data_IF_860408890887
#
_entry.id   IF_860408890887
#
_cell.length_a   1.000
_cell.length_b   1.000
_cell.length_c   1.000
_cell.angle_alpha   90.00
_cell.angle_beta   90.00
_cell.angle_gamma   90.00
#
_symmetry.space_group_name_H-M   'P 1'
#
loop_
_entity.id
_entity.type
_entity.pdbx_description
1 polymer ?
#
# COMPACT_ATOMS: atom_id res chain seq x y z
N UNK A 1 -20.40 56.82 36.37
CA UNK A 1 -19.70 56.17 35.72
C UNK A 1 -20.13 54.85 35.61
N UNK A 2 -20.31 54.45 34.74
CA UNK A 2 -21.64 53.66 34.35
C UNK A 2 -20.91 52.07 34.29
N UNK A 3 -22.02 50.95 34.19
CA UNK A 3 -21.13 49.31 34.48
C UNK A 3 -22.47 48.90 33.50
N UNK A 4 -21.67 48.23 32.58
CA UNK A 4 -21.84 48.06 31.18
C UNK A 4 -21.52 46.59 31.28
N UNK A 5 -22.10 45.30 30.51
CA UNK A 5 -21.90 44.53 29.87
C UNK A 5 -21.53 42.44 30.25
N UNK A 6 -23.13 42.09 30.27
CA UNK A 6 -23.21 40.79 29.26
C UNK A 6 -22.81 40.02 30.48
N UNK A 7 -23.84 38.96 30.88
CA UNK A 7 -24.50 37.45 30.66
C UNK A 7 -23.05 36.67 29.93
N UNK A 8 -22.94 35.64 30.47
CA UNK A 8 -21.89 34.52 29.77
C UNK A 8 -22.95 33.23 29.70
N UNK A 9 -23.38 32.37 28.91
CA UNK A 9 -24.25 31.13 28.39
C UNK A 9 -23.19 29.87 28.69
N UNK A 10 -23.46 28.82 28.94
CA UNK A 10 -23.08 27.51 28.36
C UNK A 10 -21.38 27.05 28.64
N UNK A 11 -21.37 26.16 29.26
CA UNK A 11 -20.19 25.52 28.84
C UNK A 11 -21.13 23.96 29.05
N UNK A 12 -21.09 23.89 27.63
CA UNK A 12 -21.49 22.59 26.64
C UNK A 12 -20.53 21.77 26.84
N UNK A 13 -20.26 20.95 27.65
CA UNK A 13 -18.73 20.00 27.10
C UNK A 13 -18.69 19.17 25.97
N UNK A 14 -17.52 19.63 25.75
CA UNK A 14 -17.02 18.63 24.63
C UNK A 14 -16.14 17.77 25.26
N UNK A 15 -16.72 16.88 24.45
CA UNK A 15 -16.37 15.33 24.18
C UNK A 15 -15.95 15.31 22.50
N UNK A 16 -14.52 15.36 22.91
CA UNK A 16 -13.38 15.24 21.19
C UNK A 16 -12.39 14.73 21.91
N UNK A 17 -12.41 13.67 22.32
CA UNK A 17 -10.97 13.05 22.55
C UNK A 17 -11.38 11.47 22.00
N UNK A 18 -11.00 11.23 21.02
CA UNK A 18 -10.90 10.33 20.08
C UNK A 18 -10.95 10.17 19.00
N UNK A 19 -10.62 10.87 18.29
CA UNK A 19 -10.70 10.82 16.55
C UNK A 19 -9.75 10.12 16.16
N UNK A 20 -9.39 9.12 15.75
CA UNK A 20 -8.49 7.88 15.43
C UNK A 20 -9.32 8.18 13.76
N UNK A 21 -7.97 7.95 13.38
CA UNK A 21 -8.30 8.87 11.74
C UNK A 21 -9.22 7.52 11.11
N UNK A 22 -10.70 7.83 10.84
CA UNK A 22 -11.23 7.18 10.02
C UNK A 22 -11.10 7.95 8.24
N UNK A 23 -10.86 7.00 7.74
CA UNK A 23 -10.92 7.33 6.51
C UNK A 23 -11.84 7.90 5.62
N UNK A 24 -12.42 9.18 5.43
CA UNK A 24 -13.16 9.02 4.55
C UNK A 24 -13.46 8.95 3.41
N UNK A 25 -14.92 8.32 2.95
CA UNK A 25 -15.19 8.00 1.23
C UNK A 25 -14.48 8.81 0.56
N UNK A 26 -14.22 9.71 0.47
CA UNK A 26 -13.62 10.81 -0.28
C UNK A 26 -12.33 10.12 -0.62
N UNK A 27 -11.52 10.35 0.96
CA UNK A 27 -9.99 9.83 0.92
C UNK A 27 -10.36 8.27 0.11
N UNK A 28 -10.66 7.28 0.41
CA UNK A 28 -11.01 6.06 -0.29
C UNK A 28 -10.67 6.21 -1.95
N UNK A 29 -12.25 7.21 -2.36
CA UNK A 29 -12.55 7.49 -3.62
C UNK A 29 -11.06 8.25 -4.59
N UNK A 30 -10.49 9.06 -3.57
CA UNK A 30 -9.47 9.69 -4.73
C UNK A 30 -8.16 8.21 -4.53
N UNK A 31 -7.87 7.74 -3.73
CA UNK A 31 -7.08 6.64 -4.15
C UNK A 31 -7.62 5.28 -4.75
N UNK A 32 -8.31 5.61 -5.80
CA UNK A 32 -9.54 4.46 -6.36
C UNK A 32 -9.64 3.47 -5.41
N UNK A 33 -10.35 3.43 -4.45
CA UNK A 33 -10.80 2.67 -3.50
C UNK A 33 -12.61 2.74 -3.46
N UNK A 34 -13.11 1.67 -4.10
CA UNK A 34 -14.85 1.94 -3.93
C UNK A 34 -15.43 1.47 -3.09
N UNK A 35 -15.13 0.14 -2.08
CA UNK A 35 -15.94 -0.03 -1.02
C UNK A 35 -15.61 1.16 0.02
N UNK A 36 -16.84 0.93 0.71
CA UNK A 36 -17.02 1.84 1.95
C UNK A 36 -15.64 1.68 3.13
N UNK A 37 -15.66 2.84 3.51
CA UNK A 37 -14.93 2.75 4.57
C UNK A 37 -15.36 1.63 5.87
N UNK A 38 -16.39 1.48 6.06
CA UNK A 38 -17.72 0.04 7.28
C UNK A 38 -16.59 -1.01 6.66
N UNK A 39 -16.97 -1.39 5.48
CA UNK A 39 -16.27 -2.55 5.08
C UNK A 39 -15.30 -3.02 4.70
N UNK A 40 -14.34 -1.85 4.58
CA UNK A 40 -12.84 -1.94 4.46
C UNK A 40 -12.49 -2.21 6.33
N UNK A 41 -12.88 -1.62 6.87
CA UNK A 41 -12.64 -2.13 8.57
C UNK A 41 -12.94 -3.18 9.14
N UNK A 42 -13.68 -3.74 8.49
CA UNK A 42 -15.00 -4.98 8.84
C UNK A 42 -13.61 -6.07 8.62
N UNK A 43 -13.32 -6.04 7.18
CA UNK A 43 -12.11 -7.09 6.72
C UNK A 43 -11.05 -6.49 7.29
N UNK A 44 -10.25 -5.23 7.32
CA UNK A 44 -9.43 -5.38 7.86
C UNK A 44 -9.33 -5.46 9.67
N UNK A 45 -10.31 -5.40 10.41
CA UNK A 45 -10.52 -6.23 11.49
C UNK A 45 -10.57 -7.43 11.54
N UNK A 46 -11.36 -8.30 10.83
CA UNK A 46 -10.90 -9.14 10.60
C UNK A 46 -9.82 -10.42 10.12
N UNK A 47 -9.02 -9.55 9.59
CA UNK A 47 -7.94 -10.23 9.00
C UNK A 47 -6.53 -9.60 9.89
N UNK A 48 -6.42 -8.75 10.52
CA UNK A 48 -5.89 -8.15 11.68
C UNK A 48 -6.16 -9.23 12.98
N UNK A 49 -7.29 -9.78 13.15
CA UNK A 49 -7.68 -10.56 13.98
C UNK A 49 -6.64 -12.08 13.77
N UNK A 50 -6.97 -12.31 12.72
CA UNK A 50 -6.54 -13.36 11.79
C UNK A 50 -4.81 -13.34 12.27
N UNK A 51 -4.26 -12.42 11.25
CA UNK A 51 -2.92 -12.05 11.30
C UNK A 51 -2.39 -12.28 13.42
N UNK A 52 -3.03 -11.50 14.29
CA UNK A 52 -2.27 -11.45 15.43
C UNK A 52 -2.77 -12.59 15.94
N UNK A 53 -2.99 -13.96 15.85
CA UNK A 53 -3.09 -15.24 16.34
C UNK A 53 -1.43 -15.99 15.66
N UNK A 54 -1.60 -15.72 14.64
CA UNK A 54 -0.15 -16.08 13.98
C UNK A 54 1.21 -15.37 13.92
N UNK A 55 1.55 -14.14 14.15
CA UNK A 55 2.40 -13.27 14.68
C UNK A 55 2.86 -13.64 15.94
N UNK A 56 4.53 -14.10 15.38
CA UNK A 56 5.36 -14.27 16.19
C UNK A 56 5.24 -13.10 17.57
N UNK A 57 5.61 -13.77 18.80
CA UNK A 57 4.89 -12.46 19.80
C UNK A 57 6.88 -11.74 20.55
N UNK A 58 7.64 -12.66 19.80
CA UNK A 58 8.90 -11.87 20.02
C UNK A 58 9.13 -10.82 19.42
N UNK A 59 9.52 -9.54 19.92
CA UNK A 59 10.44 -8.61 19.30
C UNK A 59 11.48 -9.30 18.27
N UNK A 60 11.57 -9.15 17.13
CA UNK A 60 12.68 -8.78 16.63
C UNK A 60 13.58 -7.86 16.94
N UNK A 61 14.55 -8.62 17.57
CA UNK A 61 15.39 -7.94 18.43
C UNK A 61 16.37 -7.42 17.24
N UNK A 62 16.25 -6.65 15.96
CA UNK A 62 17.44 -6.78 15.37
C UNK A 62 18.46 -5.76 15.64
N UNK A 63 19.93 -6.66 16.37
CA UNK A 63 20.86 -5.23 16.52
C UNK A 63 21.59 -5.17 14.81
N UNK A 64 21.66 -4.38 14.14
CA UNK A 64 21.54 -4.45 12.97
C UNK A 64 23.41 -4.55 12.60
N UNK A 65 24.09 -3.84 13.22
CA UNK A 65 25.30 -4.37 13.28
C UNK A 65 25.69 -5.56 13.69
N UNK A 66 24.67 -6.70 14.23
CA UNK A 66 25.01 -8.16 14.38
C UNK A 66 25.05 -8.71 13.40
N UNK A 67 26.52 -9.22 12.93
CA UNK A 67 26.63 -10.37 12.20
C UNK A 67 28.32 -9.25 10.74
N UNK A 68 27.75 -7.82 11.05
CA UNK A 68 29.00 -7.37 10.05
C UNK A 68 30.60 -7.08 11.09
N UNK A 69 31.38 -7.12 10.54
CA UNK A 69 32.74 -6.78 11.19
C UNK A 69 32.78 -5.11 11.48
N UNK A 70 33.01 -4.70 12.19
CA UNK A 70 33.89 -2.95 12.39
C UNK A 70 34.24 -2.37 11.49
N UNK A 71 34.58 -3.32 10.06
CA UNK A 71 35.22 -2.49 9.07
C UNK A 71 34.05 -2.21 8.13
N UNK A 72 33.19 -3.80 8.32
CA UNK A 72 31.69 -3.56 7.34
C UNK A 72 30.54 -2.61 7.60
N UNK A 73 30.72 -2.52 8.94
CA UNK A 73 29.67 -1.27 9.42
C UNK A 73 30.45 -0.13 9.20
N UNK A 74 31.65 0.34 9.58
CA UNK A 74 32.14 1.73 8.98
C UNK A 74 31.96 1.99 7.26
N UNK A 75 31.87 1.03 6.44
CA UNK A 75 31.67 0.82 4.98
C UNK A 75 30.45 0.92 4.64
N UNK A 76 29.37 0.26 5.55
CA UNK A 76 27.47 0.87 4.97
C UNK A 76 27.46 1.92 5.89
N UNK A 77 27.75 2.15 6.98
CA UNK A 77 27.90 3.87 7.47
C UNK A 77 28.14 4.70 6.22
N UNK A 78 29.42 4.60 5.93
CA UNK A 78 29.71 5.70 4.92
C UNK A 78 29.00 5.80 3.67
N UNK A 79 28.45 4.15 3.07
CA UNK A 79 27.01 4.39 2.03
C UNK A 79 26.18 4.85 2.71
N UNK A 80 25.90 6.12 4.15
CA UNK A 80 24.50 6.14 4.20
C UNK A 80 23.90 5.15 4.90
N UNK A 81 23.83 4.14 5.26
CA UNK A 81 23.23 2.94 6.09
C UNK A 81 23.01 3.62 7.72
N UNK A 82 21.95 3.60 8.14
CA UNK A 82 21.97 3.51 9.63
C UNK A 82 21.40 2.59 10.46
N UNK A 83 22.45 1.91 11.40
CA UNK A 83 22.53 0.56 11.38
C UNK A 83 22.46 0.84 12.77
N UNK A 84 21.70 1.85 13.48
CA UNK A 84 20.86 2.12 14.58
C UNK A 84 20.03 1.14 14.90
N UNK A 85 19.45 0.61 15.90
CA UNK A 85 18.67 -0.75 16.25
C UNK A 85 17.36 0.20 16.47
N UNK A 86 16.20 0.05 15.43
CA UNK A 86 14.82 0.49 15.93
C UNK A 86 14.46 0.70 17.44
N UNK A 87 14.07 1.93 17.13
CA UNK A 87 13.78 2.74 18.32
C UNK A 87 12.73 1.26 19.52
N UNK A 88 12.42 1.38 20.82
CA UNK A 88 11.53 0.84 21.54
C UNK A 88 9.68 1.32 20.80
N UNK A 89 9.63 2.72 20.58
CA UNK A 89 8.25 2.54 20.02
C UNK A 89 8.37 2.32 18.37
N UNK A 90 9.39 1.97 17.37
CA UNK A 90 9.11 1.57 16.28
C UNK A 90 8.37 0.65 15.89
N UNK A 91 7.14 0.09 15.32
CA UNK A 91 6.60 -1.02 14.64
C UNK A 91 7.88 -2.08 14.11
N UNK A 92 8.07 -2.72 14.62
CA UNK A 92 8.33 -4.13 14.26
C UNK A 92 8.39 -4.43 12.67
N UNK A 93 9.94 -4.54 11.42
CA UNK A 93 9.61 -4.85 10.51
C UNK A 93 8.29 -5.68 9.60
N UNK A 94 8.22 -6.28 10.47
CA UNK A 94 7.47 -8.00 10.21
C UNK A 94 6.18 -7.27 10.77
N UNK A 95 5.83 -6.82 11.48
CA UNK A 95 4.33 -5.86 11.65
C UNK A 95 4.10 -4.97 10.81
N UNK A 96 4.88 -4.36 10.53
CA UNK A 96 4.82 -3.22 9.42
C UNK A 96 4.71 -3.79 7.64
N UNK A 97 5.22 -5.25 7.79
CA UNK A 97 4.71 -5.47 6.44
C UNK A 97 3.25 -6.49 6.80
N UNK A 98 3.24 -6.82 7.38
CA UNK A 98 1.91 -7.74 7.53
C UNK A 98 0.51 -6.81 8.01
N UNK A 99 0.80 -5.63 8.42
CA UNK A 99 0.01 -4.04 8.62
C UNK A 99 -0.52 -4.12 6.61
N UNK A 100 1.11 -3.86 6.33
CA UNK A 100 1.02 -3.55 4.84
C UNK A 100 0.19 -4.66 4.06
N UNK A 101 0.42 -5.74 4.21
CA UNK A 101 -0.25 -7.11 3.46
C UNK A 101 -2.26 -6.86 4.13
N UNK A 102 -2.40 -6.58 4.99
CA UNK A 102 -3.61 -6.49 5.71
C UNK A 102 -4.47 -5.47 5.08
N UNK A 103 -3.98 -4.51 4.86
CA UNK A 103 -4.44 -3.41 3.73
C UNK A 103 -4.99 -3.45 2.72
N UNK A 104 -3.85 -4.53 1.90
CA UNK A 104 -4.00 -4.59 0.38
C UNK A 104 -4.88 -5.41 0.50
N UNK A 105 -5.27 -6.49 1.11
CA UNK A 105 -6.32 -7.19 1.25
C UNK A 105 -7.97 -6.87 1.62
N UNK A 106 -7.71 -6.02 2.15
CA UNK A 106 -9.11 -5.13 2.69
C UNK A 106 -9.92 -4.19 1.87
N UNK A 107 -8.76 -3.27 1.19
CA UNK A 107 -8.84 -2.59 0.06
C UNK A 107 -9.23 -3.18 -1.41
N UNK A 108 -8.71 -4.42 -1.54
CA UNK A 108 -8.52 -5.09 -3.01
C UNK A 108 -10.26 -5.52 -3.02
N UNK A 109 -10.12 -5.26 -4.48
CA UNK A 109 -11.89 -5.78 -5.14
C UNK A 109 -12.07 -7.23 -5.38
N UNK A 110 -13.08 -7.40 -4.97
CA UNK A 110 -13.59 -9.16 -5.53
C UNK A 110 -13.47 -9.41 -6.61
N UNK A 111 -13.21 -10.63 -7.27
CA UNK A 111 -13.44 -10.64 -8.85
C UNK A 111 -14.83 -9.55 -9.45
N UNK A 112 -16.00 -10.08 -8.32
CA UNK A 112 -17.28 -9.55 -9.12
C UNK A 112 -17.51 -7.81 -9.17
N UNK A 113 -16.83 -7.43 -7.95
CA UNK A 113 -16.82 -5.52 -7.88
C UNK A 113 -15.70 -5.50 -8.80
N UNK A 114 -14.35 -5.85 -9.05
CA UNK A 114 -13.55 -5.80 -10.02
C UNK A 114 -14.24 -6.30 -11.90
N UNK A 115 -15.17 -6.57 -12.04
CA UNK A 115 -15.93 -7.50 -13.31
C UNK A 115 -16.89 -6.08 -13.39
N UNK A 116 -17.81 -5.30 -12.30
CA UNK A 116 -18.46 -4.29 -12.43
C UNK A 116 -18.13 -3.14 -12.63
N UNK A 117 -16.40 -2.88 -12.31
CA UNK A 117 -15.92 -1.46 -12.57
C UNK A 117 -15.53 -1.51 -13.70
N UNK A 118 -14.70 -2.84 -14.34
CA UNK A 118 -14.36 -2.89 -15.91
C UNK A 118 -15.29 -3.07 -16.68
N UNK A 119 -16.77 -3.25 -16.74
CA UNK A 119 -17.77 -3.34 -17.42
C UNK A 119 -17.96 -4.90 -18.38
N UNK A 120 -16.95 -5.57 -17.53
CA UNK A 120 -16.42 -7.06 -17.81
C UNK A 120 -17.55 -7.94 -17.20
N UNK A 121 -17.45 -9.89 -17.43
CA UNK A 121 -17.60 -10.63 -17.09
C UNK A 121 -16.69 -11.02 -15.70
N UNK A 122 -17.25 -11.62 -15.06
CA UNK A 122 -16.45 -12.26 -14.11
C UNK A 122 -15.57 -13.51 -14.14
N UNK A 123 -16.03 -14.13 -15.26
CA UNK A 123 -15.39 -15.22 -16.28
C UNK A 123 -14.31 -14.51 -16.71
N UNK A 124 -14.29 -13.60 -17.44
CA UNK A 124 -13.18 -12.76 -18.23
C UNK A 124 -12.06 -11.52 -17.32
N UNK A 125 -12.51 -11.72 -15.75
CA UNK A 125 -11.80 -11.38 -14.80
C UNK A 125 -11.04 -12.29 -14.66
N UNK A 126 -11.81 -13.36 -14.33
CA UNK A 126 -10.63 -14.73 -13.49
C UNK A 126 -9.91 -15.03 -14.98
N UNK A 127 -10.09 -14.86 -16.48
CA UNK A 127 -9.15 -14.95 -17.36
C UNK A 127 -8.10 -14.24 -17.42
N UNK A 128 -8.16 -13.02 -17.26
CA UNK A 128 -7.17 -12.32 -16.86
C UNK A 128 -6.17 -12.62 -15.67
N UNK A 129 -6.87 -13.26 -14.68
CA UNK A 129 -5.72 -13.46 -13.51
C UNK A 129 -5.18 -14.79 -13.97
N UNK A 130 -5.99 -15.73 -14.61
CA UNK A 130 -4.84 -16.84 -15.70
C UNK A 130 -3.32 -16.07 -16.08
N UNK A 131 -3.87 -15.76 -17.12
CA UNK A 131 -2.83 -14.67 -18.21
C UNK A 131 -2.43 -13.81 -17.49
N UNK A 132 -2.21 -13.18 -16.20
CA UNK A 132 -1.29 -12.56 -15.72
C UNK A 132 -1.31 -11.15 -15.75
N UNK A 133 -2.64 -10.91 -16.47
CA UNK A 133 -2.87 -9.44 -17.01
C UNK A 133 -3.56 -8.86 -16.15
N UNK A 134 -3.79 -9.44 -14.71
CA UNK A 134 -4.52 -8.60 -13.84
C UNK A 134 -3.77 -9.40 -12.64
N UNK A 135 -3.31 -8.62 -11.79
CA UNK A 135 -3.17 -9.39 -10.20
C UNK A 135 -4.13 -9.87 -9.39
N UNK A 136 -4.28 -10.77 -8.79
CA UNK A 136 -4.97 -10.98 -7.63
C UNK A 136 -4.41 -12.04 -6.86
N UNK A 137 -4.91 -11.38 -5.23
CA UNK A 137 -4.23 -12.44 -4.24
C UNK A 137 -5.30 -13.27 -4.10
N UNK A 138 -5.10 -14.39 -3.26
CA UNK A 138 -6.11 -15.48 -2.19
C UNK A 138 -5.97 -15.13 -0.85
N UNK A 139 -7.88 -14.83 -0.92
CA UNK A 139 -8.10 -14.35 0.60
C UNK A 139 -9.43 -15.93 0.94
N UNK A 140 -8.92 -16.34 1.68
CA UNK A 140 -9.71 -18.11 1.76
C UNK A 140 -10.02 -18.59 0.52
N UNK A 141 -11.23 -18.86 -0.19
CA UNK A 141 -11.53 -19.40 -1.43
C UNK A 141 -11.80 -18.30 -2.73
N UNK A 142 -11.12 -16.96 -2.47
CA UNK A 142 -11.73 -15.74 -3.15
C UNK A 142 -10.65 -14.95 -3.84
N UNK A 143 -10.49 -14.58 -4.67
CA UNK A 143 -9.66 -13.77 -5.19
C UNK A 143 -9.98 -12.31 -5.06
N UNK A 144 -8.72 -11.49 -4.55
CA UNK A 144 -8.86 -9.93 -4.19
C UNK A 144 -7.60 -9.31 -4.67
N UNK A 145 -8.43 -8.44 -5.67
CA UNK A 145 -7.65 -7.93 -6.42
C UNK A 145 -7.23 -6.46 -5.96
N UNK A 146 -6.03 -5.96 -5.61
CA UNK A 146 -5.15 -5.11 -5.40
C UNK A 146 -5.72 -3.93 -6.09
N UNK A 147 -5.86 -2.68 -5.32
CA UNK A 147 -6.39 -1.26 -5.86
C UNK A 147 -5.22 -0.42 -7.09
N UNK A 148 -4.03 -0.90 -6.50
CA UNK A 148 -3.04 -0.29 -7.50
C UNK A 148 -2.92 -0.51 -8.62
N UNK A 149 -4.03 -1.62 -9.46
CA UNK A 149 -3.93 -1.83 -10.71
C UNK A 149 -4.97 -1.29 -11.31
N UNK A 150 -5.83 -0.40 -10.48
CA UNK A 150 -7.06 0.65 -11.38
C UNK A 150 -6.82 1.95 -10.91
N UNK A 151 -7.30 2.80 -12.24
CA UNK A 151 -7.76 4.18 -11.78
C UNK A 151 -8.62 4.43 -12.17
N UNK A 152 -9.49 5.06 -11.04
CA UNK A 152 -11.20 5.44 -11.39
C UNK A 152 -11.63 4.20 -11.64
N UNK A 153 -12.36 4.03 -12.66
CA UNK A 153 -13.54 2.95 -13.38
C UNK A 153 -12.90 2.25 -14.85
N UNK A 154 -11.61 2.65 -13.89
CA UNK A 154 -10.40 1.91 -15.25
C UNK A 154 -9.65 1.50 -14.48
N UNK A 155 -8.78 0.07 -15.68
CA UNK A 155 -7.54 -0.07 -15.55
C UNK A 155 -6.33 0.71 -15.78
N UNK A 156 -5.26 0.49 -15.14
CA UNK A 156 -3.91 1.28 -15.27
C UNK A 156 -2.94 0.98 -16.92
N UNK A 157 -3.56 1.55 -18.12
CA UNK A 157 -3.30 1.30 -18.80
C UNK A 157 -1.98 0.78 -18.90
N UNK A 158 -1.54 -0.48 -19.51
CA UNK A 158 0.25 -1.50 -19.72
C UNK A 158 0.34 -1.72 -18.54
N UNK A 159 -0.38 -1.83 -17.30
CA UNK A 159 -0.27 -2.74 -16.29
C UNK A 159 -0.19 -4.29 -16.43
N UNK A 160 -0.92 -4.28 -17.15
CA UNK A 160 -1.31 -6.06 -17.72
C UNK A 160 0.46 -6.79 -18.52
N UNK A 161 0.84 -5.94 -18.89
CA UNK A 161 1.92 -5.63 -19.73
C UNK A 161 2.95 -6.31 -18.70
N UNK A 162 3.56 -5.49 -18.09
CA UNK A 162 4.13 -5.44 -16.72
C UNK A 162 4.21 -6.49 -15.93
N UNK A 163 3.08 -6.76 -15.25
CA UNK A 163 2.46 -8.21 -14.51
C UNK A 163 2.98 -9.39 -14.98
N UNK A 164 3.26 -9.43 -16.35
CA UNK A 164 3.35 -10.86 -17.14
C UNK A 164 5.14 -10.89 -16.91
N UNK A 165 5.70 -9.81 -16.42
CA UNK A 165 7.28 -10.10 -16.50
C UNK A 165 7.42 -10.48 -14.79
N UNK A 166 6.66 -9.70 -14.12
CA UNK A 166 6.64 -10.24 -12.68
C UNK A 166 7.12 -11.44 -12.05
N UNK A 167 8.01 -12.25 -11.03
CA UNK A 167 8.76 -13.55 -10.61
C UNK A 167 6.87 -13.63 -9.92
N UNK A 168 6.26 -14.97 -10.23
CA UNK A 168 5.61 -15.46 -9.36
C UNK A 168 5.64 -15.93 -8.20
N UNK A 169 6.75 -15.77 -7.40
CA UNK A 169 6.97 -15.69 -5.71
C UNK A 169 6.91 -14.36 -4.91
N UNK A 170 7.28 -13.36 -5.94
CA UNK A 170 7.23 -11.72 -5.54
C UNK A 170 5.90 -11.85 -4.52
N UNK A 171 6.61 -11.29 -3.40
CA UNK A 171 5.58 -11.23 -2.33
C UNK A 171 4.57 -10.26 -2.31
N UNK A 172 3.49 -9.69 -1.98
CA UNK A 172 2.41 -8.76 -2.65
C UNK A 172 2.52 -7.48 -2.12
N UNK A 173 3.11 -7.06 -0.96
CA UNK A 173 3.68 -5.97 -0.16
C UNK A 173 4.78 -5.54 -1.13
N UNK A 174 6.08 -6.62 -1.57
CA UNK A 174 6.84 -5.72 -2.51
C UNK A 174 6.77 -5.32 -3.86
N UNK A 175 5.61 -5.87 -4.22
CA UNK A 175 4.93 -5.69 -5.70
C UNK A 175 3.88 -4.33 -5.30
N UNK A 176 3.50 -4.08 -4.66
CA UNK A 176 2.88 -2.94 -4.31
C UNK A 176 3.85 -1.97 -4.16
N UNK A 177 4.81 -1.91 -3.19
CA UNK A 177 5.72 -1.22 -2.70
C UNK A 177 6.46 -0.25 -4.19
N UNK A 178 6.91 -1.76 -4.74
CA UNK A 178 7.60 -1.70 -6.27
C UNK A 178 6.66 -0.77 -7.17
N UNK A 179 5.36 -0.67 -7.13
CA UNK A 179 4.25 -0.09 -8.15
C UNK A 179 4.10 1.81 -7.75
N UNK A 180 3.98 1.90 -6.85
CA UNK A 180 3.99 3.10 -5.79
C UNK A 180 5.27 3.63 -5.16
N UNK A 181 6.55 3.44 -5.09
CA UNK A 181 7.52 3.91 -4.38
C UNK A 181 8.44 4.50 -6.22
N UNK A 182 8.64 5.77 -5.75
CA UNK A 182 9.66 6.14 -6.48
C UNK A 182 10.80 5.97 -7.27
N UNK A 183 11.33 5.73 -8.49
CA UNK A 183 12.42 5.05 -9.41
C UNK A 183 13.16 6.45 -9.43
N UNK A 184 14.35 6.05 -9.43
CA UNK A 184 15.20 7.31 -9.87
C UNK A 184 15.11 7.21 -11.82
N UNK A 185 15.03 5.92 -12.38
CA UNK A 185 15.15 5.73 -13.64
C UNK A 185 14.09 6.01 -14.52
N UNK A 186 12.82 6.46 -13.49
CA UNK A 186 11.28 7.01 -14.27
C UNK A 186 11.48 8.20 -14.13
N UNK A 187 12.14 9.00 -15.28
CA UNK A 187 11.86 10.39 -15.24
C UNK A 187 10.85 11.04 -15.59
N UNK A 188 9.76 11.88 -15.54
CA UNK A 188 8.76 12.17 -15.98
C UNK A 188 8.91 13.34 -16.98
N UNK A 189 9.73 14.51 -16.27
CA UNK A 189 10.69 15.84 -16.53
C UNK A 189 11.71 15.90 -16.55
N UNK A 190 12.41 16.77 -17.23
CA UNK A 190 14.03 16.77 -17.08
C UNK A 190 14.31 17.22 -15.70
N UNK A 191 13.66 18.11 -14.77
CA UNK A 191 14.14 18.78 -14.01
C UNK A 191 13.72 18.16 -12.69
N UNK A 192 12.79 16.92 -12.72
CA UNK A 192 12.31 16.10 -11.46
C UNK A 192 13.57 15.32 -10.61
N UNK A 193 13.75 15.53 -9.47
CA UNK A 193 14.43 14.94 -8.14
C UNK A 193 13.40 13.65 -7.36
N UNK A 194 13.91 12.77 -7.58
CA UNK A 194 13.91 11.92 -6.72
C UNK A 194 12.49 10.10 -8.16
N UNK A 195 12.30 11.05 -9.35
CA UNK A 195 11.87 9.86 -10.09
C UNK A 195 10.68 9.92 -10.29
N UNK A 196 9.44 9.18 -10.97
CA UNK A 196 7.87 8.67 -11.15
C UNK A 196 8.19 7.30 -10.18
N UNK A 197 6.91 6.80 -9.68
CA UNK A 197 6.39 5.04 -9.87
C UNK A 197 6.54 4.82 -10.89
N UNK A 198 6.68 3.46 -10.86
CA UNK A 198 6.06 2.80 -12.28
C UNK A 198 4.54 2.99 -12.55
N UNK A 199 3.38 3.41 -11.26
CA UNK A 199 2.32 3.51 -11.04
C UNK A 199 2.40 5.21 -11.86
N UNK A 200 2.94 5.79 -11.62
CA UNK A 200 2.88 7.35 -12.24
C UNK A 200 3.17 7.24 -13.53
N UNK A 201 4.44 6.61 -13.94
CA UNK A 201 5.16 6.44 -15.70
C UNK A 201 4.02 5.89 -16.04
N UNK A 202 3.09 4.95 -15.61
CA UNK A 202 2.01 4.34 -16.47
C UNK A 202 0.55 5.05 -16.72
N UNK A 203 0.24 6.48 -15.63
CA UNK A 203 -0.61 7.16 -15.61
C UNK A 203 -0.41 8.22 -16.53
N UNK A 204 0.84 8.62 -16.79
CA UNK A 204 1.19 9.53 -17.40
C UNK A 204 1.04 9.59 -18.98
N UNK A 205 1.14 8.16 -19.14
CA UNK A 205 1.22 7.66 -20.72
C UNK A 205 2.69 6.93 -20.85
N UNK A 206 3.38 7.29 -19.83
CA UNK A 206 4.78 6.29 -20.66
C UNK A 206 4.61 4.94 -20.43
N UNK A 207 5.64 4.45 -21.76
CA UNK A 207 5.31 2.79 -22.84
C UNK A 207 5.52 1.85 -21.06
N UNK A 208 4.96 0.84 -20.88
CA UNK A 208 5.32 -0.16 -20.29
C UNK A 208 6.74 -0.80 -20.95
N UNK A 209 7.13 -0.96 -21.85
CA UNK A 209 8.16 -1.21 -22.28
C UNK A 209 9.72 -1.15 -21.28
N UNK A 210 9.80 -0.03 -20.71
CA UNK A 210 10.87 1.05 -19.96
C UNK A 210 10.27 -0.03 -18.62
N UNK A 211 9.20 -0.50 -18.47
CA UNK A 211 9.18 -1.13 -16.90
C UNK A 211 9.12 -2.60 -16.86
N UNK A 212 9.45 -2.77 -18.09
CA UNK A 212 9.31 -4.24 -18.32
C UNK A 212 10.91 -5.36 -17.51
N UNK A 213 12.26 -4.11 -18.09
CA UNK A 213 13.53 -4.87 -17.85
C UNK A 213 13.74 -4.79 -16.08
N UNK A 214 12.89 -3.69 -15.32
CA UNK A 214 12.79 -3.07 -14.51
C UNK A 214 11.96 -4.21 -13.22
N UNK A 215 11.02 -4.53 -13.57
CA UNK A 215 9.66 -5.78 -13.26
C UNK A 215 10.75 -7.47 -13.45
N UNK A 216 11.75 -8.07 -14.41
CA UNK A 216 11.88 -8.74 -14.61
C UNK A 216 13.09 -8.90 -12.96
N UNK A 217 13.87 -7.81 -12.44
CA UNK A 217 14.36 -7.92 -11.25
C UNK A 217 13.87 -8.09 -10.11
N UNK A 218 12.62 -8.22 -9.86
CA UNK A 218 12.10 -7.93 -8.56
C UNK A 218 11.97 -9.44 -7.50
#
# INVERSE_FOLDING_TARGET
MATLTQANAGLGSRQDEGSGSELTERELRDRGIRRSSGEIEEDARRFASEILLVLPTGRWVNEPAEGFSPEEEAFLKRGGLDLVPAGADEPDPLSRTAAKYAAIIAAALTTKEAANLLGVSEGRVRQRLQNRTLYGMKSGRENRLPVFQFDGDHEVRGVGEVLKHVDRTVHPVALLNWFTSPNPDLQLYEDEHGGASPREWLLSGGSPAVLVPLAEVL
#
